data_IF_901067189541
#
_entry.id   IF_901067189541
#
_cell.length_a   1.000
_cell.length_b   1.000
_cell.length_c   1.000
_cell.angle_alpha   90.00
_cell.angle_beta   90.00
_cell.angle_gamma   90.00
#
_symmetry.space_group_name_H-M   'P 1'
#
loop_
_entity.id
_entity.type
_entity.pdbx_description
1 polymer ?
#
# COMPACT_ATOMS: atom_id res chain seq x y z
N UNK A 1 2.59 -18.20 5.15
CA UNK A 1 1.81 -17.89 4.91
C UNK A 1 1.73 -16.33 4.67
N UNK A 2 0.49 -15.76 4.37
CA UNK A 2 0.77 -14.20 3.94
C UNK A 2 0.24 -13.73 5.13
N UNK A 3 0.83 -12.34 5.32
CA UNK A 3 0.13 -11.42 6.62
C UNK A 3 -1.31 -11.24 5.96
N UNK A 4 -1.94 -11.19 7.33
CA UNK A 4 -3.62 -10.74 6.84
C UNK A 4 -3.46 -9.38 7.04
N UNK A 5 -4.58 -8.74 6.28
CA UNK A 5 -4.72 -7.65 6.18
C UNK A 5 -6.57 -7.42 6.67
N UNK A 6 -6.42 -6.57 7.71
CA UNK A 6 -8.38 -5.60 8.22
C UNK A 6 -8.58 -4.31 8.06
N UNK A 7 -9.53 -4.03 7.79
CA UNK A 7 -10.27 -2.75 7.88
C UNK A 7 -10.72 -2.36 8.69
N UNK A 8 -10.86 -0.36 9.52
CA UNK A 8 -11.32 -0.42 9.75
C UNK A 8 -12.50 1.22 8.84
N UNK A 9 -14.18 1.09 9.03
CA UNK A 9 -14.42 2.29 8.11
C UNK A 9 -14.80 3.40 9.43
N UNK A 10 -14.22 3.97 9.40
CA UNK A 10 -14.55 5.24 10.60
C UNK A 10 -15.73 6.39 10.24
N UNK A 11 -16.06 6.79 11.19
CA UNK A 11 -17.20 7.55 11.35
C UNK A 11 -16.76 9.00 12.25
N UNK A 12 -17.39 10.31 12.39
CA UNK A 12 -17.20 11.28 13.24
C UNK A 12 -17.91 11.43 13.57
N UNK A 13 -19.02 11.41 14.50
CA UNK A 13 -20.48 11.52 14.56
C UNK A 13 -21.25 11.09 13.43
N UNK A 14 -21.50 10.01 13.12
CA UNK A 14 -21.74 9.36 12.09
C UNK A 14 -21.66 9.64 10.88
N UNK A 15 -20.45 10.37 10.47
CA UNK A 15 -20.35 10.91 9.07
C UNK A 15 -18.92 10.45 8.88
N UNK A 16 -18.99 9.49 7.85
CA UNK A 16 -17.80 8.68 7.31
C UNK A 16 -16.49 9.68 6.84
N UNK A 17 -15.30 8.98 7.54
CA UNK A 17 -13.97 10.20 7.44
C UNK A 17 -13.36 8.78 6.19
N UNK A 18 -13.53 7.78 6.46
CA UNK A 18 -13.06 6.88 5.38
C UNK A 18 -12.53 5.54 5.86
N UNK A 19 -11.90 4.34 4.84
CA UNK A 19 -11.14 3.36 5.33
C UNK A 19 -9.78 3.66 5.61
N UNK A 20 -9.58 2.62 6.81
CA UNK A 20 -8.13 2.40 7.14
C UNK A 20 -7.90 0.70 6.64
N UNK A 21 -6.91 0.47 5.95
CA UNK A 21 -6.48 -0.53 5.41
C UNK A 21 -5.06 -0.70 6.69
N UNK A 22 -4.79 -1.97 7.33
CA UNK A 22 -3.60 -2.11 7.88
C UNK A 22 -3.41 -4.60 7.95
N UNK A 23 -2.24 -3.85 7.63
CA UNK A 23 -1.67 -5.24 7.93
C UNK A 23 -0.99 -5.76 9.26
N UNK A 24 -1.07 -6.90 9.70
CA UNK A 24 -0.65 -7.53 10.55
C UNK A 24 0.52 -8.23 10.37
N UNK A 25 1.08 -8.30 11.60
CA UNK A 25 2.88 -9.25 11.03
C UNK A 25 2.39 -10.58 11.94
N UNK A 26 1.27 -10.98 11.59
CA UNK A 26 1.72 -12.54 11.92
C UNK A 26 2.18 -13.53 11.59
N UNK A 27 3.69 -12.89 11.23
CA UNK A 27 4.61 -13.26 10.50
C UNK A 27 6.02 -13.48 11.88
N UNK A 28 5.79 -12.45 12.49
CA UNK A 28 6.58 -12.13 13.71
C UNK A 28 5.79 -12.15 15.17
N UNK A 29 4.38 -11.83 15.00
CA UNK A 29 3.71 -11.73 16.37
C UNK A 29 2.19 -12.56 16.17
N UNK A 30 2.20 -13.63 15.97
CA UNK A 30 1.09 -14.68 15.62
C UNK A 30 -0.02 -14.40 16.51
N UNK A 31 0.29 -14.25 17.33
CA UNK A 31 -0.73 -14.46 18.57
C UNK A 31 -1.33 -13.34 19.06
N UNK A 32 -0.42 -12.24 18.48
CA UNK A 32 -1.05 -11.10 18.95
C UNK A 32 -1.82 -10.01 17.26
N UNK A 33 -1.55 -10.75 16.40
CA UNK A 33 -2.12 -10.88 15.09
C UNK A 33 -3.62 -11.09 15.13
N UNK A 34 -3.51 -12.53 15.29
CA UNK A 34 -4.59 -13.33 15.49
C UNK A 34 -5.98 -12.70 16.05
N UNK A 35 -5.50 -12.18 17.54
CA UNK A 35 -6.33 -11.39 18.42
C UNK A 35 -6.79 -10.50 17.96
N UNK A 36 -6.50 -9.12 17.32
CA UNK A 36 -6.91 -8.20 16.48
C UNK A 36 -7.52 -8.62 15.30
N UNK A 37 -7.51 -9.27 14.36
CA UNK A 37 -7.60 -10.40 13.15
C UNK A 37 -9.29 -10.62 13.72
N UNK A 38 -9.57 -11.27 14.78
CA UNK A 38 -10.60 -12.17 15.19
C UNK A 38 -11.22 -10.60 15.72
N UNK A 39 -10.92 -9.86 16.39
CA UNK A 39 -11.92 -8.65 16.97
C UNK A 39 -12.22 -7.93 15.94
N UNK A 40 -11.72 -7.44 14.72
CA UNK A 40 -12.16 -7.16 13.56
C UNK A 40 -12.65 -7.76 12.77
N UNK A 41 -13.11 -9.19 12.85
CA UNK A 41 -14.24 -9.60 12.04
C UNK A 41 -15.30 -10.19 13.06
N UNK A 42 -15.22 -9.89 14.56
CA UNK A 42 -16.27 -10.04 15.07
C UNK A 42 -16.55 -11.92 16.07
N UNK A 43 -15.67 -12.67 14.59
CA UNK A 43 -15.98 -13.91 14.87
C UNK A 43 -16.17 -14.50 16.10
N UNK A 44 -15.81 -14.11 17.32
CA UNK A 44 -16.02 -15.02 19.03
C UNK A 44 -17.36 -13.94 19.11
N UNK A 45 -18.15 -13.40 18.60
CA UNK A 45 -19.06 -12.63 19.13
C UNK A 45 -18.98 -11.31 20.08
N UNK A 46 -18.02 -10.85 19.72
CA UNK A 46 -17.56 -9.50 20.16
C UNK A 46 -15.94 -8.60 19.09
N UNK A 47 -16.09 -7.74 19.43
CA UNK A 47 -15.10 -7.04 17.84
C UNK A 47 -15.24 -5.75 18.35
N UNK A 48 -14.52 -5.39 17.21
CA UNK A 48 -14.45 -3.38 16.94
C UNK A 48 -15.21 -2.76 16.59
N UNK A 49 -16.55 -3.72 16.15
CA UNK A 49 -17.51 -2.93 15.10
C UNK A 49 -18.25 -1.51 16.39
N UNK A 50 -18.54 -0.99 16.40
CA UNK A 50 -19.54 0.23 16.84
C UNK A 50 -18.36 0.50 18.45
N UNK A 51 -16.79 0.27 18.71
CA UNK A 51 -15.93 0.58 18.89
C UNK A 51 -15.64 2.33 18.81
N UNK A 52 -15.02 2.88 19.75
CA UNK A 52 -14.49 4.29 19.81
C UNK A 52 -13.33 4.26 19.95
N UNK A 53 -12.79 5.25 19.33
CA UNK A 53 -11.80 5.92 19.66
C UNK A 53 -11.36 6.94 20.70
N UNK A 54 -10.99 6.64 21.98
CA UNK A 54 -11.50 7.60 22.87
C UNK A 54 -10.35 8.32 23.78
N UNK A 55 -9.29 8.59 22.78
CA UNK A 55 -7.93 9.11 22.96
C UNK A 55 -7.14 9.34 21.63
N UNK A 56 -7.03 10.33 21.28
CA UNK A 56 -6.44 10.97 19.58
C UNK A 56 -6.01 12.01 19.88
N UNK A 57 -3.92 11.79 20.48
CA UNK A 57 -3.26 12.98 20.58
C UNK A 57 -2.86 12.91 19.18
N UNK A 58 -3.14 14.46 18.60
CA UNK A 58 -2.89 15.04 17.08
C UNK A 58 -1.14 14.89 17.06
N UNK A 59 -0.65 14.01 15.99
CA UNK A 59 0.42 14.23 15.45
C UNK A 59 1.20 13.12 16.73
N UNK A 60 0.41 12.14 17.19
CA UNK A 60 1.33 11.09 18.23
C UNK A 60 0.93 10.17 17.76
N UNK A 61 -1.06 9.50 18.33
CA UNK A 61 -1.25 8.39 18.53
C UNK A 61 -2.56 8.65 18.41
N UNK A 62 -3.50 7.56 17.68
CA UNK A 62 -5.19 7.33 17.73
C UNK A 62 -5.12 6.08 18.67
N UNK A 63 -5.72 6.22 19.76
CA UNK A 63 -5.95 4.71 21.07
C UNK A 63 -7.46 4.44 20.38
N UNK A 64 -7.45 3.24 20.96
CA UNK A 64 -8.90 2.62 20.69
C UNK A 64 -9.18 1.12 20.86
N UNK A 65 -10.06 0.53 20.99
CA UNK A 65 -10.45 -1.08 21.25
C UNK A 65 -11.01 -1.33 22.73
N UNK A 66 -11.48 -0.33 23.56
CA UNK A 66 -12.12 -0.73 24.24
C UNK A 66 -13.70 -0.73 23.61
N UNK A 67 -14.04 -1.75 23.77
CA UNK A 67 -15.34 -2.04 23.35
C UNK A 67 -16.49 -2.32 24.52
N UNK A 68 -16.00 -2.50 25.47
CA UNK A 68 -17.02 -2.80 27.13
C UNK A 68 -17.21 -1.47 27.46
N UNK A 69 -15.99 -0.62 28.12
CA UNK A 69 -16.22 0.54 28.69
C UNK A 69 -16.13 1.87 27.72
N UNK A 70 -15.52 1.95 26.57
CA UNK A 70 -15.54 2.92 25.48
C UNK A 70 -14.37 3.71 25.95
N UNK A 71 -14.06 3.77 27.20
CA UNK A 71 -13.26 4.94 27.65
C UNK A 71 -11.87 4.82 28.13
N UNK A 72 -11.32 3.74 27.71
CA UNK A 72 -9.77 2.98 28.45
C UNK A 72 -9.77 2.49 29.10
N UNK A 73 -10.54 2.07 30.23
CA UNK A 73 -10.66 1.54 31.65
C UNK A 73 -11.25 -0.46 31.14
N UNK A 74 -11.77 -0.48 29.96
CA UNK A 74 -11.92 -1.91 29.37
C UNK A 74 -11.04 -2.61 28.62
N UNK A 75 -12.13 -3.68 27.91
CA UNK A 75 -11.14 -4.31 26.74
C UNK A 75 -11.13 -5.87 27.37
N UNK A 76 -10.57 -6.66 26.08
CA UNK A 76 -10.37 -8.14 26.66
C UNK A 76 -10.04 -9.04 25.32
N UNK A 77 -9.00 -9.65 25.17
CA UNK A 77 -8.74 -10.19 24.45
C UNK A 77 -9.54 -11.59 23.93
N UNK A 78 -9.52 -12.12 22.68
CA UNK A 78 -9.97 -13.41 22.39
C UNK A 78 -9.45 -14.95 23.18
N UNK A 79 -8.48 -14.29 24.25
CA UNK A 79 -7.81 -15.36 24.86
C UNK A 79 -7.92 -15.75 26.13
N UNK A 80 -9.47 -14.34 26.35
CA UNK A 80 -9.31 -14.30 28.05
C UNK A 80 -9.25 -12.27 28.32
N UNK A 81 -9.57 -11.96 29.55
CA UNK A 81 -8.76 -10.74 30.12
C UNK A 81 -7.90 -10.15 29.50
N UNK A 82 -6.62 -10.74 29.91
CA UNK A 82 -5.36 -10.43 29.27
C UNK A 82 -4.52 -11.54 28.33
N UNK A 83 -3.56 -11.04 28.16
CA UNK A 83 -2.52 -12.05 26.87
C UNK A 83 -0.95 -11.16 27.63
N UNK A 84 -0.26 -12.06 27.06
CA UNK A 84 1.28 -12.01 27.63
C UNK A 84 1.74 -11.03 26.26
N UNK A 85 2.87 -9.88 26.68
CA UNK A 85 3.43 -9.46 25.49
C UNK A 85 4.49 -10.34 24.94
N UNK A 86 4.10 -10.58 23.58
CA UNK A 86 4.57 -11.66 22.62
C UNK A 86 6.11 -11.99 22.22
N UNK A 87 6.92 -10.07 22.12
CA UNK A 87 8.06 -10.21 21.90
C UNK A 87 7.71 -8.57 21.62
N UNK A 88 9.37 -7.65 21.18
CA UNK A 88 9.59 -6.76 20.80
C UNK A 88 10.51 -6.44 19.99
N UNK A 89 10.24 -7.03 18.78
CA UNK A 89 11.31 -7.44 18.27
C UNK A 89 11.11 -5.77 16.98
N UNK A 90 9.33 -5.75 16.65
CA UNK A 90 9.23 -4.50 15.93
C UNK A 90 9.44 -3.37 16.75
N UNK A 91 9.51 -2.09 15.96
CA UNK A 91 9.98 -0.92 16.63
C UNK A 91 8.98 0.07 16.44
N UNK A 92 8.48 1.16 16.87
CA UNK A 92 7.46 2.21 17.35
C UNK A 92 8.08 3.22 16.07
N UNK A 93 8.17 2.40 14.97
CA UNK A 93 8.13 3.49 13.81
C UNK A 93 7.04 4.33 13.25
N UNK A 94 6.72 5.50 12.71
CA UNK A 94 5.68 5.95 12.02
C UNK A 94 4.24 5.09 11.29
N UNK A 95 3.23 5.10 11.33
CA UNK A 95 2.19 4.13 10.91
C UNK A 95 2.04 2.89 11.68
N UNK A 96 2.17 2.36 12.64
CA UNK A 96 2.40 1.17 12.86
C UNK A 96 1.40 1.49 14.29
N UNK A 97 0.50 -0.14 14.05
CA UNK A 97 -0.38 -0.60 15.10
C UNK A 97 0.53 -1.44 16.44
N UNK A 98 0.39 -0.72 17.62
CA UNK A 98 0.78 -1.38 18.64
C UNK A 98 -0.18 -1.52 20.05
N UNK A 99 -0.10 -2.65 20.80
CA UNK A 99 -0.60 -2.86 22.08
C UNK A 99 -1.19 -1.90 22.98
N UNK A 100 -2.06 -1.16 23.53
CA UNK A 100 -1.79 -0.54 24.43
C UNK A 100 -2.06 -1.66 26.18
N UNK A 101 -1.69 -1.36 26.78
CA UNK A 101 -1.38 -2.33 28.00
C UNK A 101 -1.27 -1.22 29.55
N UNK A 102 -1.10 -2.11 30.29
CA UNK A 102 -1.49 -1.33 32.35
C UNK A 102 -0.21 -1.58 32.56
N UNK A 103 1.17 -2.29 31.97
CA UNK A 103 2.20 -2.57 32.45
C UNK A 103 2.27 -3.84 31.36
N UNK A 104 3.90 -4.48 31.66
CA UNK A 104 4.29 -6.15 31.21
C UNK A 104 3.20 -6.76 31.40
N UNK A 105 2.51 -7.53 30.35
CA UNK A 105 1.84 -9.13 30.15
C UNK A 105 0.69 -8.66 30.38
N UNK A 106 -0.49 -7.30 29.99
CA UNK A 106 -1.68 -6.93 30.19
C UNK A 106 -2.55 -6.49 28.97
N UNK A 107 -1.55 -7.12 27.58
CA UNK A 107 -2.50 -6.62 26.36
C UNK A 107 -3.69 -7.22 26.25
N UNK A 108 -5.09 -6.72 25.76
CA UNK A 108 -6.36 -7.17 25.91
C UNK A 108 -6.55 -6.61 24.39
N UNK A 109 -7.62 -6.06 24.39
CA UNK A 109 -8.10 -5.69 22.75
C UNK A 109 -7.70 -4.18 22.40
N UNK A 110 -7.17 -3.30 23.50
CA UNK A 110 -6.71 -2.06 23.54
C UNK A 110 -5.48 -1.61 22.53
N UNK A 111 -5.86 -0.94 21.79
CA UNK A 111 -4.63 -0.71 21.00
C UNK A 111 -4.09 0.63 20.20
N UNK A 112 -3.05 1.52 20.64
CA UNK A 112 -3.17 2.67 19.40
C UNK A 112 -2.51 2.59 17.81
N UNK A 113 -2.51 3.75 16.79
CA UNK A 113 -2.25 3.82 15.94
C UNK A 113 -1.48 5.15 15.60
N UNK A 114 0.52 4.94 15.56
CA UNK A 114 1.36 5.88 16.03
C UNK A 114 1.15 6.80 14.42
N UNK A 115 1.10 8.25 14.91
CA UNK A 115 1.60 8.85 13.75
C UNK A 115 2.27 9.68 13.48
N UNK A 116 3.97 9.53 14.48
CA UNK A 116 5.00 9.52 14.30
C UNK A 116 5.72 8.72 15.29
N UNK A 117 7.41 8.30 14.44
CA UNK A 117 7.96 7.41 15.29
C UNK A 117 7.97 7.71 17.21
N UNK A 118 8.05 6.69 17.62
CA UNK A 118 8.17 6.85 18.94
C UNK A 118 8.93 6.17 19.99
N UNK A 119 9.70 6.02 20.20
CA UNK A 119 10.87 5.28 20.29
C UNK A 119 11.15 5.13 21.46
N UNK A 120 10.40 5.93 22.77
CA UNK A 120 10.10 5.53 23.65
C UNK A 120 9.28 4.35 24.54
N UNK A 121 8.30 3.93 23.81
CA UNK A 121 7.89 2.66 23.66
C UNK A 121 8.48 1.75 23.02
N UNK A 122 9.14 1.65 22.69
CA UNK A 122 10.23 0.43 22.15
C UNK A 122 10.42 -0.44 23.96
N UNK A 123 9.98 -1.93 23.61
CA UNK A 123 10.42 -2.19 24.92
C UNK A 123 9.39 -2.73 26.20
N UNK A 124 8.01 -1.64 25.46
CA UNK A 124 7.01 -2.07 26.42
C UNK A 124 5.35 -2.08 26.09
N UNK A 125 5.53 -1.72 24.69
CA UNK A 125 4.28 -1.98 24.02
C UNK A 125 4.79 -2.79 22.60
N UNK A 126 3.71 -3.75 22.20
CA UNK A 126 3.84 -4.96 21.09
C UNK A 126 3.59 -4.55 20.07
N UNK A 127 4.32 -4.20 18.86
CA UNK A 127 4.17 -3.97 17.80
C UNK A 127 3.76 -4.77 17.06
N UNK A 128 2.17 -4.85 16.27
CA UNK A 128 1.73 -6.02 15.44
C UNK A 128 1.18 -5.73 14.26
N UNK A 129 1.60 -4.53 13.89
CA UNK A 129 1.16 -4.06 11.92
C UNK A 129 1.57 -2.77 12.07
N UNK A 130 0.70 -2.27 10.67
CA UNK A 130 0.97 -1.02 9.99
C UNK A 130 -0.11 -0.70 9.47
N UNK A 131 -0.25 0.50 9.22
CA UNK A 131 -1.45 1.29 8.42
C UNK A 131 -0.82 0.93 7.09
N UNK A 132 -1.53 0.37 6.34
CA UNK A 132 -0.92 0.44 4.59
C UNK A 132 -1.47 1.21 3.75
N UNK A 133 -2.97 1.64 4.05
CA UNK A 133 -3.84 2.44 2.87
C UNK A 133 -4.72 3.00 3.95
N UNK A 134 -5.61 4.61 3.71
CA UNK A 134 -6.02 5.60 4.81
C UNK A 134 -5.35 6.35 5.69
N UNK A 135 -4.23 6.67 5.35
CA UNK A 135 -3.61 7.76 6.36
C UNK A 135 -4.22 8.93 6.69
N UNK A 136 -4.99 9.56 4.67
CA UNK A 136 -5.93 10.79 5.60
C UNK A 136 -6.73 10.23 5.81
N UNK A 137 -7.09 9.21 6.92
CA UNK A 137 -8.56 9.34 7.39
C UNK A 137 -7.92 9.59 8.75
N UNK A 138 -6.57 9.03 9.09
CA UNK A 138 -5.73 9.01 10.23
C UNK A 138 -5.45 10.84 10.68
N UNK A 139 -4.97 11.62 9.64
CA UNK A 139 -5.12 12.98 9.49
C UNK A 139 -6.15 13.53 9.78
N UNK A 140 -7.36 13.17 9.18
CA UNK A 140 -8.92 14.07 9.61
C UNK A 140 -9.07 13.63 11.24
N UNK A 141 -8.97 12.79 11.46
CA UNK A 141 -9.20 12.15 13.22
C UNK A 141 -8.21 13.18 14.32
N UNK A 142 -7.34 13.40 13.42
CA UNK A 142 -6.77 14.35 14.31
C UNK A 142 -7.06 15.48 14.53
N UNK A 143 -7.90 16.08 13.34
CA UNK A 143 -8.92 17.04 13.82
C UNK A 143 -10.03 17.71 14.23
N UNK A 144 -10.45 16.40 14.75
CA UNK A 144 -11.37 15.64 16.04
C UNK A 144 -11.20 16.14 17.55
N UNK A 145 -9.69 16.47 17.88
CA UNK A 145 -9.75 15.89 18.97
C UNK A 145 -8.69 17.51 20.05
N UNK A 146 -8.47 17.49 20.81
CA UNK A 146 -7.46 18.62 21.56
C UNK A 146 -6.66 18.08 21.27
N UNK A 147 -5.42 18.84 22.02
CA UNK A 147 -3.95 18.63 21.94
C UNK A 147 -3.66 17.88 23.40
N UNK A 148 -4.79 17.57 24.51
CA UNK A 148 -4.59 16.82 25.31
C UNK A 148 -5.44 15.07 25.45
N UNK A 149 -5.57 15.39 24.07
CA UNK A 149 -6.22 13.74 23.77
C UNK A 149 -7.55 13.82 23.55
N UNK A 150 -8.46 15.02 24.10
CA UNK A 150 -9.79 14.32 24.16
C UNK A 150 -10.40 14.70 22.60
N UNK A 151 -11.56 13.45 22.77
CA UNK A 151 -12.23 13.95 21.37
C UNK A 151 -13.48 14.22 21.18
N UNK A 152 -13.09 15.41 20.32
CA UNK A 152 -14.59 16.54 20.39
C UNK A 152 -16.06 16.12 19.86
N UNK A 153 -15.65 14.89 18.86
CA UNK A 153 -16.83 14.30 18.03
C UNK A 153 -16.61 12.80 18.51
N UNK A 154 -17.74 12.43 19.00
CA UNK A 154 -17.52 10.66 18.56
C UNK A 154 -16.23 9.95 17.26
N UNK A 155 -15.51 9.84 17.58
CA UNK A 155 -15.03 9.03 16.36
C UNK A 155 -14.95 7.41 16.66
N UNK A 156 -15.50 6.67 15.83
CA UNK A 156 -16.47 5.21 15.64
C UNK A 156 -15.60 4.30 14.72
N UNK A 157 -15.47 3.15 15.26
CA UNK A 157 -15.13 2.32 13.96
C UNK A 157 -16.46 1.68 13.65
N UNK A 158 -16.92 2.32 12.25
CA UNK A 158 -18.56 2.13 12.10
C UNK A 158 -18.78 0.57 11.24
N UNK A 159 -17.41 0.00 10.25
CA UNK A 159 -17.56 -1.28 10.38
C UNK A 159 -15.83 -2.00 10.20
N UNK A 160 -15.94 -3.13 10.23
CA UNK A 160 -14.63 -3.89 10.46
C UNK A 160 -14.69 -5.42 10.00
N UNK A 161 -13.64 -5.45 9.75
CA UNK A 161 -13.50 -7.49 9.12
C UNK A 161 -11.65 -7.28 8.52
N UNK A 162 -11.63 -8.33 7.87
CA UNK A 162 -11.14 -8.78 6.90
C UNK A 162 -10.85 -7.83 5.74
N UNK A 163 -10.14 -7.62 5.45
CA UNK A 163 -9.79 -6.39 4.20
C UNK A 163 -9.45 -8.02 3.01
N UNK A 164 -10.59 -8.31 2.53
CA UNK A 164 -10.46 -9.34 1.21
C UNK A 164 -10.05 -8.45 0.26
N UNK A 165 -8.83 -9.08 -0.70
CA UNK A 165 -8.43 -8.14 -1.61
C UNK A 165 -10.21 -8.36 -3.24
N UNK A 166 -10.81 -7.15 -2.58
CA UNK A 166 -11.86 -6.91 -3.40
C UNK A 166 -11.37 -6.99 -5.05
N UNK A 167 -11.56 -8.40 -5.37
CA UNK A 167 -11.36 -8.15 -7.30
C UNK A 167 -12.41 -7.09 -7.48
N UNK A 168 -12.51 -6.08 -7.99
CA UNK A 168 -13.60 -5.20 -7.93
C UNK A 168 -14.20 -5.32 -9.36
N UNK A 169 -15.38 -5.39 -9.03
CA UNK A 169 -16.21 -5.35 -10.57
C UNK A 169 -16.75 -3.81 -11.25
N UNK A 170 -15.79 -4.12 -12.14
CA UNK A 170 -16.00 -2.76 -13.37
C UNK A 170 -16.83 -2.75 -14.27
N UNK A 171 -17.95 -2.23 -14.36
CA UNK A 171 -18.40 -2.00 -15.71
C UNK A 171 -17.58 -1.44 -16.74
N UNK A 172 -16.96 -2.06 -17.50
CA UNK A 172 -16.75 -1.18 -18.95
C UNK A 172 -17.70 -1.14 -19.88
N UNK A 173 -17.69 -0.06 -20.20
CA UNK A 173 -18.50 0.34 -21.64
C UNK A 173 -17.18 0.12 -22.55
N UNK A 174 -16.67 -0.85 -23.29
CA UNK A 174 -16.43 -0.62 -24.73
C UNK A 174 -16.71 -0.33 -25.98
N UNK A 175 -16.16 0.94 -26.01
CA UNK A 175 -16.43 1.08 -27.48
C UNK A 175 -15.57 0.28 -28.46
N UNK A 176 -16.84 -0.37 -29.46
CA UNK A 176 -15.82 -1.72 -29.82
C UNK A 176 -15.60 -0.91 -31.61
N UNK A 177 -14.80 0.61 -31.50
CA UNK A 177 -14.88 1.06 -32.91
C UNK A 177 -12.95 0.89 -33.33
N UNK A 178 -12.21 0.24 -32.27
CA UNK A 178 -10.58 0.21 -32.58
C UNK A 178 -10.33 -1.49 -32.78
N UNK A 179 -10.86 -2.15 -32.52
CA UNK A 179 -10.35 -3.74 -33.30
C UNK A 179 -10.01 -4.17 -34.52
N UNK A 180 -10.82 -3.79 -35.47
CA UNK A 180 -11.20 -4.19 -37.12
C UNK A 180 -10.05 -2.94 -37.79
N UNK A 181 -8.54 -3.17 -37.50
CA UNK A 181 -7.73 -3.22 -38.23
C UNK A 181 -6.71 -3.79 -38.84
N UNK A 182 -7.63 -4.94 -40.14
CA UNK A 182 -6.12 -5.34 -40.85
C UNK A 182 -6.42 -7.07 -40.83
N UNK A 183 -7.34 -7.69 -40.68
CA UNK A 183 -7.62 -8.90 -41.08
C UNK A 183 -8.40 -9.20 -42.11
N UNK A 184 -7.73 -8.68 -43.54
CA UNK A 184 -8.18 -9.30 -44.74
C UNK A 184 -7.88 -10.82 -44.61
N UNK A 185 -8.89 -11.86 -44.58
CA UNK A 185 -9.27 -12.56 -45.82
C UNK A 185 -9.93 -13.30 -44.93
N UNK A 186 -11.32 -13.74 -45.67
CA UNK A 186 -12.79 -14.33 -45.04
C UNK A 186 -12.65 -15.71 -44.45
N UNK A 187 -13.29 -16.07 -43.87
CA UNK A 187 -14.47 -17.22 -43.56
C UNK A 187 -15.30 -16.66 -42.26
N UNK A 188 -16.75 -16.61 -42.52
CA UNK A 188 -17.76 -17.07 -41.66
C UNK A 188 -17.73 -16.67 -40.22
N UNK A 189 -18.32 -15.49 -39.48
CA UNK A 189 -18.88 -14.99 -38.86
C UNK A 189 -20.32 -14.44 -38.98
N UNK A 190 -21.33 -15.05 -39.27
CA UNK A 190 -22.71 -14.96 -39.61
C UNK A 190 -23.76 -15.26 -38.32
N UNK A 191 -23.76 -14.47 -37.04
CA UNK A 191 -25.07 -14.44 -36.66
C UNK A 191 -25.12 -13.26 -35.88
N UNK A 192 -26.10 -12.38 -35.90
CA UNK A 192 -27.22 -11.95 -35.83
C UNK A 192 -27.29 -11.49 -34.63
N UNK A 193 -27.03 -9.98 -34.16
CA UNK A 193 -27.78 -9.41 -33.14
C UNK A 193 -29.37 -9.50 -33.90
N UNK A 194 -30.37 -10.35 -32.69
CA UNK A 194 -31.39 -9.64 -33.05
C UNK A 194 -32.25 -9.28 -30.89
N UNK A 195 -32.64 -8.07 -31.34
CA UNK A 195 -33.03 -7.93 -29.87
C UNK A 195 -34.52 -8.69 -29.23
N UNK A 196 -34.53 -9.44 -28.70
CA UNK A 196 -35.73 -9.73 -27.25
C UNK A 196 -35.26 -9.14 -26.08
N UNK A 197 -36.21 -8.90 -25.87
CA UNK A 197 -35.95 -8.44 -24.12
C UNK A 197 -36.99 -10.38 -23.44
N UNK A 198 -36.00 -10.56 -22.84
CA UNK A 198 -36.75 -11.75 -21.46
C UNK A 198 -35.95 -11.83 -20.25
N UNK A 199 -36.20 -11.53 -19.44
CA UNK A 199 -35.69 -11.88 -17.77
C UNK A 199 -35.53 -13.53 -17.71
N UNK A 200 -33.96 -14.07 -17.51
CA UNK A 200 -33.92 -15.15 -16.89
C UNK A 200 -32.72 -15.68 -16.64
N UNK A 201 -31.90 -16.17 -15.52
CA UNK A 201 -30.74 -16.29 -15.50
C UNK A 201 -29.84 -16.83 -16.52
N UNK A 202 -28.87 -15.90 -17.15
CA UNK A 202 -27.31 -16.11 -17.70
C UNK A 202 -26.18 -16.78 -16.74
N UNK A 203 -25.69 -17.33 -16.71
CA UNK A 203 -24.52 -17.65 -16.24
C UNK A 203 -23.30 -17.03 -17.07
N UNK A 204 -22.74 -16.10 -16.73
CA UNK A 204 -21.49 -15.19 -17.76
C UNK A 204 -20.60 -16.31 -17.09
N UNK A 205 -19.56 -16.69 -18.30
CA UNK A 205 -18.62 -17.42 -17.75
C UNK A 205 -17.51 -16.66 -17.50
N UNK A 206 -16.68 -16.94 -16.56
CA UNK A 206 -15.35 -16.44 -15.70
C UNK A 206 -14.44 -15.75 -17.16
N UNK A 207 -14.53 -14.66 -17.45
CA UNK A 207 -13.24 -13.74 -17.65
C UNK A 207 -12.35 -13.94 -16.91
N UNK A 208 -10.97 -14.10 -17.39
CA UNK A 208 -9.79 -14.30 -16.29
C UNK A 208 -9.26 -12.76 -16.21
N UNK A 209 -9.56 -12.65 -15.08
CA UNK A 209 -9.44 -11.27 -14.07
C UNK A 209 -7.67 -11.23 -14.40
N UNK A 210 -7.15 -10.63 -14.97
CA UNK A 210 -5.75 -9.52 -14.96
C UNK A 210 -5.62 -9.26 -13.45
N UNK A 211 -4.81 -10.02 -12.90
CA UNK A 211 -3.92 -9.62 -11.59
C UNK A 211 -3.01 -8.51 -12.01
N UNK A 212 -2.98 -7.53 -10.98
CA UNK A 212 -2.08 -6.95 -11.03
C UNK A 212 -0.28 -7.42 -10.68
N UNK A 213 0.05 -7.05 -11.36
CA UNK A 213 1.37 -7.96 -11.82
C UNK A 213 2.27 -7.17 -10.72
N UNK A 214 3.39 -7.99 -9.92
CA UNK A 214 4.24 -7.86 -9.38
C UNK A 214 5.51 -8.01 -9.57
N UNK A 215 6.43 -7.26 -9.33
CA UNK A 215 8.14 -7.52 -9.57
C UNK A 215 8.45 -7.38 -8.39
N UNK A 216 9.79 -7.35 -8.52
CA UNK A 216 10.81 -7.34 -7.93
C UNK A 216 12.26 -6.80 -8.09
N UNK A 217 12.79 -6.09 -7.19
CA UNK A 217 14.26 -5.77 -7.51
C UNK A 217 15.40 -6.55 -6.13
N UNK A 218 16.31 -7.00 -6.71
CA UNK A 218 17.54 -7.29 -5.62
C UNK A 218 18.47 -5.99 -5.72
N UNK A 219 18.92 -5.27 -4.62
CA UNK A 219 19.58 -3.74 -4.49
C UNK A 219 20.56 -4.41 -3.95
N UNK A 220 21.85 -4.09 -4.15
CA UNK A 220 23.19 -4.09 -3.69
C UNK A 220 23.68 -2.25 -3.42
N UNK A 221 24.28 -1.93 -2.70
CA UNK A 221 25.41 -0.62 -2.53
C UNK A 221 27.00 -1.28 -2.82
N UNK A 222 27.48 -0.96 -3.77
CA UNK A 222 28.61 -1.97 -4.11
C UNK A 222 28.72 -3.71 -4.13
N UNK A 223 29.40 -3.59 -3.22
CA UNK A 223 29.29 -4.96 -3.12
C UNK A 223 28.45 -5.96 -2.44
N UNK A 224 27.99 -4.68 -1.26
CA UNK A 224 26.82 -5.14 -0.25
C UNK A 224 25.37 -5.39 -0.73
N UNK A 225 24.99 -6.60 -0.46
CA UNK A 225 23.34 -7.11 -0.67
C UNK A 225 22.73 -5.89 0.35
N UNK A 226 21.70 -5.30 -0.25
CA UNK A 226 20.45 -4.74 0.75
C UNK A 226 19.38 -5.50 1.12
N UNK A 227 19.12 -5.99 0.41
CA UNK A 227 17.89 -7.19 0.21
C UNK A 227 16.84 -6.78 -1.08
N UNK A 228 15.67 -7.84 -1.01
CA UNK A 228 14.66 -7.18 -2.16
C UNK A 228 13.52 -6.55 -1.81
N UNK A 229 12.99 -5.60 -2.81
CA UNK A 229 12.11 -4.76 -3.03
C UNK A 229 10.99 -5.36 -3.82
N UNK A 230 10.11 -6.11 -3.38
CA UNK A 230 9.01 -6.77 -4.15
C UNK A 230 7.64 -5.50 -4.32
N UNK A 231 7.25 -5.54 -5.69
CA UNK A 231 6.30 -4.04 -5.82
C UNK A 231 4.98 -4.78 -6.86
N UNK A 232 3.68 -4.25 -6.01
CA UNK A 232 2.90 -4.66 -7.26
C UNK A 232 2.55 -3.29 -7.81
N UNK A 233 2.35 -3.78 -9.10
CA UNK A 233 1.85 -2.51 -10.41
C UNK A 233 0.29 -2.39 -10.75
N UNK A 234 -0.23 -1.57 -10.82
CA UNK A 234 -1.90 -1.20 -11.13
C UNK A 234 -2.28 -1.20 -12.14
N UNK A 235 -1.58 -2.29 -13.01
CA UNK A 235 -2.19 -2.47 -14.14
C UNK A 235 -4.11 -2.52 -14.20
N UNK A 236 -4.63 -2.96 -12.87
CA UNK A 236 -6.31 -2.25 -13.18
C UNK A 236 -6.50 -0.81 -13.44
N UNK A 237 -5.51 0.28 -12.91
CA UNK A 237 -5.81 1.76 -13.06
C UNK A 237 -4.98 2.20 -14.16
N UNK A 238 -3.72 1.91 -14.20
CA UNK A 238 -2.95 2.94 -14.90
C UNK A 238 -2.39 1.23 -16.03
N UNK A 239 -3.14 0.50 -16.99
CA UNK A 239 -2.22 -0.81 -17.59
C UNK A 239 -1.01 -0.44 -18.52
N UNK A 240 -1.22 0.57 -19.62
CA UNK A 240 0.05 1.20 -20.12
C UNK A 240 0.82 1.51 -19.23
N UNK A 241 0.85 2.53 -18.29
CA UNK A 241 2.36 2.33 -17.46
C UNK A 241 2.74 1.35 -16.38
N UNK A 242 2.36 0.82 -16.12
CA UNK A 242 2.20 -0.81 -15.32
C UNK A 242 2.76 -1.66 -16.51
N UNK A 243 1.92 -1.84 -17.27
CA UNK A 243 3.18 -3.15 -18.37
C UNK A 243 4.42 -2.57 -19.03
N UNK A 244 4.65 -1.33 -19.25
CA UNK A 244 5.86 -0.83 -19.68
C UNK A 244 6.68 -1.04 -18.28
N UNK A 245 7.14 -0.78 -17.15
CA UNK A 245 7.41 -0.88 -16.12
C UNK A 245 7.66 -2.74 -15.73
N UNK A 246 6.78 -3.58 -16.08
CA UNK A 246 7.08 -4.64 -16.06
C UNK A 246 7.94 -5.19 -16.73
N UNK A 247 7.59 -5.15 -18.13
CA UNK A 247 8.56 -5.47 -19.29
C UNK A 247 9.70 -4.66 -19.01
N UNK A 248 10.19 -3.77 -18.67
CA UNK A 248 11.62 -3.26 -18.10
C UNK A 248 11.88 -3.98 -16.48
N UNK A 249 11.47 -4.56 -16.43
CA UNK A 249 11.67 -5.25 -15.15
C UNK A 249 12.34 -6.58 -15.62
N UNK A 250 11.49 -7.22 -16.80
CA UNK A 250 11.50 -8.62 -16.82
C UNK A 250 12.59 -8.58 -17.97
N UNK A 251 13.20 -7.18 -19.00
CA UNK A 251 13.67 -7.79 -19.91
C UNK A 251 13.70 -8.14 -20.59
N UNK A 252 12.44 -8.80 -21.13
CA UNK A 252 11.69 -9.04 -22.47
C UNK A 252 11.75 -8.52 -23.49
N UNK A 253 11.64 -7.74 -23.83
CA UNK A 253 11.87 -6.36 -24.72
C UNK A 253 13.73 -6.47 -25.28
N UNK A 254 14.48 -7.03 -24.38
CA UNK A 254 16.06 -7.00 -24.50
C UNK A 254 16.72 -5.72 -23.83
N UNK A 255 16.24 -4.91 -23.19
CA UNK A 255 16.69 -4.11 -22.43
C UNK A 255 15.77 -3.75 -21.06
N UNK A 256 16.39 -3.20 -19.97
CA UNK A 256 15.26 -3.47 -18.63
C UNK A 256 16.33 -2.55 -17.67
N UNK A 257 15.94 -2.61 -16.47
CA UNK A 257 16.34 -2.07 -15.59
C UNK A 257 17.90 -3.38 -15.05
N UNK A 258 17.59 -4.39 -15.22
CA UNK A 258 19.33 -5.20 -14.47
C UNK A 258 20.02 -3.98 -14.69
N UNK A 259 20.87 -3.87 -14.02
CA UNK A 259 21.93 -3.29 -13.90
C UNK A 259 22.11 -1.38 -13.67
N UNK A 260 20.71 -0.84 -13.63
CA UNK A 260 20.81 0.55 -13.52
C UNK A 260 20.73 0.59 -11.84
N UNK A 261 20.98 2.06 -11.84
CA UNK A 261 21.49 2.62 -10.49
C UNK A 261 20.04 3.37 -10.59
N UNK A 262 20.29 3.79 -8.89
CA UNK A 262 19.17 4.70 -8.12
C UNK A 262 20.10 5.96 -8.30
N UNK A 263 19.93 7.19 -9.18
CA UNK A 263 20.56 7.99 -9.43
C UNK A 263 20.87 9.94 -8.89
N UNK A 264 19.38 9.05 -7.65
CA UNK A 264 19.16 10.16 -6.65
C UNK A 264 18.62 9.81 -5.90
N UNK A 265 19.09 10.17 -4.88
CA UNK A 265 18.19 9.52 -2.99
C UNK A 265 18.34 10.71 -2.41
N UNK A 266 16.98 10.88 -2.55
CA UNK A 266 16.93 12.30 -0.77
C UNK A 266 16.31 11.70 0.10
N UNK A 267 17.15 11.47 1.49
CA UNK A 267 16.85 10.92 2.34
C UNK A 267 14.96 11.39 3.31
N UNK A 268 14.39 10.55 3.72
CA UNK A 268 13.03 10.99 3.58
C UNK A 268 12.27 11.00 2.56
N UNK A 269 12.24 11.14 1.30
CA UNK A 269 11.45 12.05 0.06
C UNK A 269 11.41 10.85 -0.92
N UNK A 270 12.63 10.55 -1.56
CA UNK A 270 12.77 9.66 -2.53
C UNK A 270 13.79 8.85 -3.18
N UNK A 271 13.18 7.84 -3.90
CA UNK A 271 14.77 7.36 -4.47
C UNK A 271 14.14 7.74 -6.45
N UNK A 272 14.89 8.06 -6.89
CA UNK A 272 14.67 7.98 -8.14
C UNK A 272 15.98 7.06 -8.94
N UNK A 273 15.31 6.27 -10.07
CA UNK A 273 16.33 5.16 -10.98
C UNK A 273 15.44 5.16 -12.17
N UNK A 274 15.80 4.22 -13.21
CA UNK A 274 15.16 3.97 -14.20
C UNK A 274 15.96 4.60 -15.46
N UNK A 275 17.05 5.44 -15.28
CA UNK A 275 17.97 5.17 -16.51
C UNK A 275 19.14 4.90 -16.73
N UNK A 276 18.48 3.49 -17.25
CA UNK A 276 19.16 2.68 -18.46
C UNK A 276 20.16 2.88 -19.07
N UNK A 277 19.96 4.01 -19.95
CA UNK A 277 20.52 4.22 -21.14
C UNK A 277 21.84 5.39 -20.92
N UNK A 278 21.41 6.28 -20.44
CA UNK A 278 22.73 6.93 -19.93
C UNK A 278 23.80 7.48 -18.16
N UNK A 279 22.78 6.81 -17.78
CA UNK A 279 23.10 6.33 -16.55
C UNK A 279 23.94 8.08 -15.48
N UNK A 280 23.06 9.28 -16.40
CA UNK A 280 23.44 10.46 -15.50
C UNK A 280 21.81 10.92 -15.68
N UNK A 281 21.10 10.38 -15.39
CA UNK A 281 19.64 11.55 -15.10
C UNK A 281 19.31 12.20 -16.99
N UNK A 282 19.77 11.91 -17.68
CA UNK A 282 19.46 12.36 -19.20
C UNK A 282 18.59 11.28 -19.84
N UNK A 283 19.37 9.94 -19.42
CA UNK A 283 18.58 9.08 -20.68
C UNK A 283 17.15 7.96 -19.83
N UNK A 284 16.81 7.09 -20.55
CA UNK A 284 15.73 6.63 -20.22
C UNK A 284 14.46 6.65 -21.56
N UNK A 285 14.35 5.39 -22.20
CA UNK A 285 13.26 4.78 -23.32
C UNK A 285 11.71 4.27 -22.32
N UNK A 286 10.66 4.11 -23.28
CA UNK A 286 9.73 3.43 -22.79
C UNK A 286 10.06 1.93 -23.72
N UNK A 287 9.45 0.88 -23.49
CA UNK A 287 8.86 -0.10 -24.39
C UNK A 287 8.00 0.33 -25.78
N UNK A 288 7.06 1.01 -25.86
CA UNK A 288 6.28 1.77 -26.99
C UNK A 288 7.33 3.03 -27.43
N UNK A 289 8.63 3.20 -27.01
CA UNK A 289 9.56 4.58 -28.39
C UNK A 289 10.21 5.00 -26.97
N UNK A 290 10.42 6.17 -27.31
CA UNK A 290 11.22 7.50 -26.96
C UNK A 290 10.00 7.48 -25.27
N UNK A 291 8.96 8.22 -25.47
CA UNK A 291 8.00 9.26 -24.53
C UNK A 291 6.75 8.14 -24.55
N UNK A 292 5.68 8.16 -23.61
CA UNK A 292 4.29 7.96 -23.64
C UNK A 292 4.16 8.94 -22.63
N UNK A 293 2.55 8.95 -22.92
CA UNK A 293 1.45 9.72 -22.11
C UNK A 293 1.39 9.42 -21.08
N UNK A 294 0.84 10.52 -20.35
CA UNK A 294 0.44 10.15 -18.81
C UNK A 294 -1.20 9.68 -19.07
N UNK A 295 -1.39 8.56 -18.38
CA UNK A 295 -2.74 8.08 -18.32
C UNK A 295 -3.89 8.38 -17.49
N UNK A 296 -3.64 8.73 -16.11
CA UNK A 296 -4.31 9.59 -15.13
C UNK A 296 -4.24 9.65 -14.41
N UNK A 297 -4.30 10.35 -12.90
CA UNK A 297 -4.16 10.62 -12.05
C UNK A 297 -4.97 10.47 -10.81
N UNK A 298 -5.46 9.23 -10.71
CA UNK A 298 -6.58 8.74 -9.47
C UNK A 298 -5.48 8.30 -8.22
N UNK A 299 -4.86 7.80 -8.90
CA UNK A 299 -3.66 7.09 -7.69
C UNK A 299 -3.41 8.24 -7.27
N UNK A 300 -3.03 8.54 -5.78
CA UNK A 300 -2.16 9.93 -5.04
C UNK A 300 -0.74 9.51 -4.18
N UNK A 301 0.00 10.30 -4.35
CA UNK A 301 1.47 10.01 -3.98
C UNK A 301 1.42 9.98 -1.85
N UNK A 302 0.89 8.43 -1.74
CA UNK A 302 1.16 8.36 -0.72
C UNK A 302 2.63 7.90 -0.30
N UNK A 303 2.48 7.23 0.98
CA UNK A 303 3.90 6.35 1.15
C UNK A 303 4.22 5.04 0.69
N UNK A 304 5.43 5.08 0.10
CA UNK A 304 5.97 3.52 -0.46
C UNK A 304 4.95 3.10 -2.27
N UNK A 305 4.79 4.28 -2.82
CA UNK A 305 3.91 4.42 -4.08
C UNK A 305 5.84 4.39 -5.26
N UNK A 306 5.20 3.67 -5.87
CA UNK A 306 5.85 3.94 -7.53
C UNK A 306 4.89 5.37 -8.24
N UNK A 307 5.79 5.95 -8.62
CA UNK A 307 5.92 7.14 -9.84
C UNK A 307 6.49 7.72 -10.52
N UNK A 308 6.20 7.74 -11.82
CA UNK A 308 6.74 7.96 -13.43
C UNK A 308 8.13 9.25 -12.74
N UNK A 309 8.80 9.48 -13.07
CA UNK A 309 9.67 10.22 -13.23
C UNK A 309 9.66 11.03 -14.37
N UNK A 310 9.03 12.03 -14.70
CA UNK A 310 8.97 12.96 -15.91
C UNK A 310 9.44 14.03 -16.42
N UNK A 311 9.70 14.85 -17.28
CA UNK A 311 9.78 16.47 -17.80
C UNK A 311 8.67 17.04 -17.67
N UNK A 312 7.28 17.07 -17.12
CA UNK A 312 6.48 17.11 -18.04
C UNK A 312 5.57 16.56 -18.07
N UNK A 313 3.91 17.16 -18.90
CA UNK A 313 2.84 16.22 -19.18
C UNK A 313 3.01 15.09 -20.54
N UNK A 314 2.73 14.28 -20.34
CA UNK A 314 2.80 13.04 -21.22
C UNK A 314 4.54 12.58 -21.96
N UNK A 315 5.38 13.02 -20.80
CA UNK A 315 7.01 12.67 -20.86
C UNK A 315 7.20 11.44 -20.55
N UNK A 316 6.36 10.06 -20.32
CA UNK A 316 6.65 8.81 -19.55
C UNK A 316 7.53 8.30 -20.28
N UNK A 317 8.62 7.59 -19.78
CA UNK A 317 9.74 6.84 -20.42
C UNK A 317 9.78 5.77 -19.29
N UNK A 318 11.54 5.51 -18.90
CA UNK A 318 11.22 4.16 -18.09
C UNK A 318 11.99 5.33 -16.63
N UNK A 319 12.27 6.40 -16.11
CA UNK A 319 12.57 6.81 -14.82
C UNK A 319 11.15 6.71 -13.94
N UNK A 320 11.73 6.66 -12.63
CA UNK A 320 10.75 6.38 -11.92
C UNK A 320 10.84 7.02 -10.36
N UNK A 321 10.54 7.00 -9.47
CA UNK A 321 10.42 7.32 -8.12
C UNK A 321 9.55 6.08 -7.23
N UNK A 322 10.76 5.71 -6.64
CA UNK A 322 10.13 5.09 -4.75
C UNK A 322 10.02 6.50 -4.04
N UNK A 323 8.39 6.96 -3.93
CA UNK A 323 8.31 7.82 -2.56
C UNK A 323 8.49 7.18 -1.42
N UNK A 324 9.20 7.59 -0.43
CA UNK A 324 9.60 7.31 0.96
C UNK A 324 8.51 7.70 1.96
N UNK A 325 7.36 9.29 1.28
CA UNK A 325 6.73 9.46 1.99
C UNK A 325 5.76 9.67 0.84
N UNK A 326 4.59 10.59 1.62
CA UNK A 326 3.43 11.17 0.65
C UNK A 326 4.35 12.58 0.57
N UNK A 327 3.67 12.96 -0.99
CA UNK A 327 4.40 13.58 -2.04
C UNK A 327 3.17 14.44 -2.56
N UNK A 328 2.33 14.96 -2.23
CA UNK A 328 1.02 15.40 -2.50
C UNK A 328 1.11 16.55 -4.10
N UNK A 329 2.34 16.91 -3.12
CA UNK A 329 2.57 18.17 -4.66
C UNK A 329 2.83 17.62 -5.78
N UNK A 330 2.69 16.26 -6.42
CA UNK A 330 3.25 15.58 -7.10
C UNK A 330 2.26 14.91 -7.58
N UNK A 331 1.14 14.86 -6.79
CA UNK A 331 -0.25 14.67 -7.48
C UNK A 331 -0.96 15.45 -8.69
N UNK A 332 -1.29 14.42 -9.60
CA UNK A 332 -1.96 15.75 -10.94
C UNK A 332 -0.69 15.45 -11.89
N UNK A 333 0.23 15.67 -11.54
CA UNK A 333 1.80 15.99 -12.45
C UNK A 333 2.56 14.37 -13.10
N UNK A 334 2.47 13.27 -12.22
CA UNK A 334 3.40 12.51 -12.20
C UNK A 334 2.41 10.88 -11.74
N UNK A 335 2.25 10.32 -12.81
CA UNK A 335 1.48 9.22 -13.13
C UNK A 335 1.99 7.98 -11.54
N UNK A 336 1.25 7.55 -10.43
CA UNK A 336 1.04 6.66 -9.66
C UNK A 336 0.91 5.34 -10.65
N UNK A 337 1.67 4.23 -10.26
CA UNK A 337 1.53 3.36 -11.29
C UNK A 337 1.79 1.44 -10.16
N UNK A 338 2.04 1.91 -9.12
CA UNK A 338 2.44 0.53 -8.06
C UNK A 338 2.74 1.15 -6.75
N UNK A 339 3.08 -0.02 -6.40
CA UNK A 339 3.43 0.51 -4.56
C UNK A 339 4.10 -0.91 -4.13
N UNK A 340 5.32 -0.35 -3.06
CA UNK A 340 6.07 -1.50 -2.23
C UNK A 340 5.14 -2.57 -1.52
N UNK A 341 5.31 -3.62 -1.48
CA UNK A 341 4.68 -4.27 -1.17
C UNK A 341 5.20 -5.36 -0.35
N UNK A 342 6.64 -5.69 -0.53
CA UNK A 342 7.50 -6.17 0.58
C UNK A 342 8.97 -5.42 0.48
N UNK A 343 9.79 -5.42 1.39
CA UNK A 343 11.50 -4.86 1.34
C UNK A 343 11.36 -3.62 2.02
N UNK A 344 9.97 -2.68 2.51
CA UNK A 344 10.37 -1.50 3.24
C UNK A 344 11.57 -1.44 3.44
N UNK A 345 11.86 -2.43 4.52
CA UNK A 345 13.49 -1.66 5.41
C UNK A 345 14.57 -1.88 4.05
N UNK A 346 14.49 -2.53 2.86
CA UNK A 346 15.66 -1.77 2.04
C UNK A 346 15.32 -0.86 1.28
N UNK A 347 14.80 -0.32 1.32
CA UNK A 347 13.57 1.15 0.45
C UNK A 347 14.51 2.30 1.53
N UNK A 348 14.48 2.00 3.52
CA UNK A 348 14.88 2.39 4.23
C UNK A 348 16.19 3.07 4.32
N UNK A 349 16.75 1.30 4.09
CA UNK A 349 18.19 1.25 3.99
C UNK A 349 18.98 2.05 2.73
N UNK A 350 18.25 1.70 1.48
CA UNK A 350 18.21 2.94 0.87
C UNK A 350 18.23 4.47 0.97
N UNK A 351 17.14 5.21 1.63
CA UNK A 351 17.29 6.27 2.40
C UNK A 351 18.35 6.86 2.73
N UNK A 352 19.16 6.03 3.71
CA UNK A 352 19.79 6.29 4.95
C UNK A 352 21.19 6.61 4.04
N UNK A 353 21.69 6.42 2.97
CA UNK A 353 22.71 6.37 2.30
C UNK A 353 22.50 7.51 0.87
N UNK A 354 21.46 8.12 1.11
CA UNK A 354 21.10 9.15 0.18
C UNK A 354 22.01 10.89 1.12
N UNK A 355 22.03 11.81 0.39
CA UNK A 355 22.22 12.84 0.85
C UNK A 355 21.05 14.21 0.71
N UNK A 356 21.17 15.49 0.82
CA UNK A 356 19.97 16.27 0.73
C UNK A 356 20.42 17.40 -0.56
N UNK A 357 21.30 16.44 -0.93
CA UNK A 357 21.69 17.29 -2.26
C UNK A 357 21.38 16.21 -3.44
N UNK A 358 20.87 14.69 -3.04
CA UNK A 358 20.49 13.71 -3.89
C UNK A 358 21.77 12.83 -4.47
N UNK A 359 23.16 13.45 -4.37
CA UNK A 359 24.03 12.95 -5.10
C UNK A 359 24.19 11.47 -3.95
N UNK A 360 24.66 10.67 -5.18
CA UNK A 360 24.41 9.08 -4.66
C UNK A 360 25.95 8.34 -4.98
N UNK A 361 26.90 7.92 -4.59
CA UNK A 361 28.26 6.78 -4.86
C UNK A 361 27.72 5.34 -5.61
N UNK A 362 26.78 5.58 -6.22
CA UNK A 362 26.19 3.79 -6.54
C UNK A 362 25.08 3.22 -5.47
N UNK A 363 24.22 2.69 -5.99
CA UNK A 363 23.14 1.60 -5.89
C UNK A 363 22.31 0.76 -7.14
N UNK A 364 22.54 -0.50 -6.78
CA UNK A 364 22.56 -1.25 -8.61
C UNK A 364 21.28 -1.90 -7.89
N UNK A 365 20.53 -1.98 -9.20
CA UNK A 365 19.30 -3.18 -9.25
C UNK A 365 20.35 -4.44 -9.89
N UNK A 366 20.50 -5.04 -9.21
CA UNK A 366 21.87 -6.31 -9.50
C UNK A 366 20.76 -7.81 -10.29
N UNK A 367 19.30 -7.60 -9.88
CA UNK A 367 18.58 -8.58 -10.41
C UNK A 367 16.96 -7.86 -10.57
N UNK A 368 16.18 -7.95 -11.43
CA UNK A 368 14.91 -7.45 -11.59
C UNK A 368 13.93 -8.53 -12.34
N UNK A 369 12.57 -9.68 -12.04
CA UNK A 369 12.04 -9.68 -12.94
C UNK A 369 10.49 -10.21 -12.57
N UNK A 370 9.38 -10.39 -12.82
CA UNK A 370 8.46 -10.59 -12.56
C UNK A 370 8.54 -11.65 -11.44
N UNK A 371 7.86 -11.61 -9.96
CA UNK A 371 7.77 -12.20 -8.65
C UNK A 371 6.46 -13.05 -8.63
N UNK A 372 7.02 -14.24 -9.20
CA UNK A 372 5.79 -15.56 -8.97
C UNK A 372 6.28 -16.43 -7.51
N UNK A 373 4.80 -16.29 -7.05
CA UNK A 373 4.92 -17.14 -5.99
C UNK A 373 4.85 -18.87 -6.55
N UNK A 374 6.05 -19.11 -6.11
CA UNK A 374 5.92 -20.81 -6.29
C UNK A 374 5.27 -21.83 -5.21
#
# INVERSE_FOLDING_TARGET
MSNPKVFFDITADNEPLGRVVMELRADVVPKTAENFRALCTGEKGFGYKGCTFHLIIPGFMCQGGDFTDHDGSGGKSIYGERFDDENFVLKHSNLVLSMANTGPNTNGSQFFICSMTSSWLDGKHVVFGSVVEGMEVMKKMDGFSSPSGQTKSKITIADCGNSRIKGHQIKYVLDVSVIVGNVKDNLNLQMLLTSQTCSEGVSWGMFPQMSNPKVFFDITAGNKPLGRVVMELRADVVPKTAENFRALCTGEKGFGYKGCTFHLIIPGLMCQGGDFTNHDRSGGKSIYGEKFDDENFVLKHSNLVLSMANTGPNTNGSQFFICSVGTSWLDGKHVVFGSVVEGREVVIKMNVLGSSSGQTNSKIISSCNLFNFC
#
